data_IF_940407310682
#
_entry.id   IF_940407310682
#
_cell.length_a   1.000
_cell.length_b   1.000
_cell.length_c   1.000
_cell.angle_alpha   90.00
_cell.angle_beta   90.00
_cell.angle_gamma   90.00
#
_symmetry.space_group_name_H-M   'P 1'
#
loop_
_entity.id
_entity.type
_entity.pdbx_description
1 polymer ?
#
# COMPACT_ATOMS: atom_id res chain seq x y z
N UNK A 1 6.19 -10.02 4.50
CA UNK A 1 5.34 -10.51 4.60
C UNK A 1 3.72 -9.92 4.57
N UNK A 2 3.11 -10.24 4.54
CA UNK A 2 1.97 -9.21 4.31
C UNK A 2 0.66 -10.20 4.62
N UNK A 3 -0.56 -9.45 4.46
CA UNK A 3 -1.44 -10.44 5.76
C UNK A 3 -3.06 -9.60 3.95
N UNK A 4 -3.83 -10.11 4.38
CA UNK A 4 -5.65 -9.75 3.38
C UNK A 4 -6.50 -10.22 4.61
N UNK A 5 -7.24 -9.20 5.07
CA UNK A 5 -8.28 -9.06 5.29
C UNK A 5 -9.66 -8.42 4.46
N UNK A 6 -10.40 -9.27 4.14
CA UNK A 6 -11.65 -9.05 3.12
C UNK A 6 -13.01 -8.50 4.11
N UNK A 7 -13.23 -7.56 4.29
CA UNK A 7 -14.34 -7.12 5.15
C UNK A 7 -15.49 -6.98 4.15
N UNK A 8 -16.96 -6.54 4.65
CA UNK A 8 -17.98 -6.32 3.50
C UNK A 8 -17.86 -6.01 2.67
N UNK A 9 -17.14 -4.80 1.95
CA UNK A 9 -16.81 -3.52 0.86
C UNK A 9 -15.79 -3.57 0.99
N UNK A 10 -14.87 -3.93 1.49
CA UNK A 10 -13.43 -3.30 1.50
C UNK A 10 -11.85 -4.83 1.78
N UNK A 11 -10.91 -4.38 1.07
CA UNK A 11 -10.15 -5.23 1.40
C UNK A 11 -8.86 -4.72 1.80
N UNK A 12 -8.09 -4.89 3.11
CA UNK A 12 -7.13 -4.52 3.98
C UNK A 12 -6.01 -5.07 3.67
N UNK A 13 -4.98 -4.78 3.45
CA UNK A 13 -3.73 -5.54 2.89
C UNK A 13 -2.78 -4.86 4.04
N UNK A 14 -1.85 -5.62 5.02
CA UNK A 14 -1.07 -5.22 5.82
C UNK A 14 0.60 -5.94 5.59
N UNK A 15 1.44 -4.88 4.93
CA UNK A 15 2.83 -5.28 4.74
C UNK A 15 3.32 -5.39 5.96
N UNK A 16 4.72 -6.30 6.69
CA UNK A 16 4.75 -5.28 7.45
C UNK A 16 6.70 -6.24 7.53
N UNK A 17 7.40 -5.10 7.83
CA UNK A 17 8.74 -4.91 7.26
C UNK A 17 9.10 -6.50 8.13
N UNK A 18 9.80 -6.92 7.80
CA UNK A 18 10.34 -8.25 8.27
C UNK A 18 11.83 -7.54 8.81
N UNK A 19 12.27 -6.84 9.04
CA UNK A 19 13.81 -6.25 9.33
C UNK A 19 13.32 -5.31 10.42
N UNK A 20 11.64 -5.05 10.97
CA UNK A 20 12.14 -4.40 11.99
C UNK A 20 11.67 -3.09 11.91
N UNK A 21 12.21 -2.58 11.04
CA UNK A 21 13.26 -0.92 10.78
C UNK A 21 12.15 0.00 10.54
N UNK A 22 10.67 -0.49 9.82
CA UNK A 22 9.82 0.15 9.41
C UNK A 22 8.60 0.22 10.25
N UNK A 23 7.55 0.99 9.85
CA UNK A 23 6.30 0.55 10.49
C UNK A 23 5.42 -0.58 9.28
N UNK A 24 4.45 -1.02 9.68
CA UNK A 24 3.89 -1.49 8.75
C UNK A 24 3.13 -0.44 7.87
N UNK A 25 3.19 -1.35 6.54
CA UNK A 25 2.52 -0.32 5.34
C UNK A 25 0.71 -1.11 5.25
N UNK A 26 -0.52 -0.28 5.57
CA UNK A 26 -1.80 -0.84 5.34
C UNK A 26 -2.05 -0.34 3.74
N UNK A 27 -2.80 -1.05 2.85
CA UNK A 27 -3.64 -0.78 1.84
C UNK A 27 -4.84 -0.99 2.06
N UNK A 28 -5.84 0.23 1.89
CA UNK A 28 -7.11 -0.17 1.95
C UNK A 28 -7.83 0.39 0.43
N UNK A 29 -8.54 -1.18 -0.09
CA UNK A 29 -9.01 -1.19 -1.20
C UNK A 29 -10.46 -1.16 -1.45
N UNK A 30 -11.59 -0.28 -1.80
CA UNK A 30 -12.69 -0.60 -1.89
C UNK A 30 -13.02 -0.06 -3.18
N UNK A 31 -14.28 0.21 -3.56
CA UNK A 31 -14.80 0.26 -5.41
C UNK A 31 -14.40 1.78 -5.78
N UNK A 32 -14.56 2.63 -4.80
CA UNK A 32 -14.23 4.02 -4.85
C UNK A 32 -13.14 4.35 -4.64
N UNK A 33 -12.26 4.00 -3.77
CA UNK A 33 -10.77 4.49 -3.70
C UNK A 33 -9.83 3.68 -3.06
N UNK A 34 -8.29 3.66 -3.84
CA UNK A 34 -7.46 2.89 -3.00
C UNK A 34 -6.89 4.39 -1.72
N UNK A 35 -6.17 3.82 -0.54
CA UNK A 35 -5.59 4.47 0.27
C UNK A 35 -4.72 3.76 0.93
N UNK A 36 -3.59 4.68 1.31
CA UNK A 36 -2.23 3.59 1.48
C UNK A 36 -1.82 4.38 2.97
N UNK A 37 -1.41 3.72 4.20
CA UNK A 37 -0.98 4.45 5.22
C UNK A 37 -0.09 3.89 5.78
N UNK A 38 0.78 4.72 6.65
CA UNK A 38 1.99 3.84 7.20
C UNK A 38 2.16 4.97 8.59
N UNK A 39 2.01 4.26 10.07
CA UNK A 39 2.31 5.62 11.01
C UNK A 39 3.63 5.72 11.03
N UNK A 40 3.95 6.79 11.41
CA UNK A 40 4.50 8.23 11.66
C UNK A 40 5.23 8.19 13.04
N UNK A 41 5.87 7.39 13.57
CA UNK A 41 6.33 7.76 14.94
C UNK A 41 6.59 8.90 15.21
N UNK A 42 7.30 9.88 14.52
CA UNK A 42 7.86 11.22 14.78
C UNK A 42 6.84 12.13 14.52
N UNK A 43 5.65 11.91 13.95
CA UNK A 43 4.86 13.32 13.75
C UNK A 43 3.43 12.84 14.59
N UNK A 44 3.17 11.59 14.95
CA UNK A 44 2.38 10.80 16.04
C UNK A 44 1.32 11.07 15.27
N UNK A 45 1.33 10.45 13.96
CA UNK A 45 0.10 10.34 12.88
C UNK A 45 0.44 9.47 11.57
N UNK A 46 -0.47 9.35 10.87
CA UNK A 46 -0.42 8.47 9.83
C UNK A 46 0.06 9.58 8.68
N UNK A 47 0.98 9.18 7.84
CA UNK A 47 1.05 9.27 6.58
C UNK A 47 0.65 8.47 5.46
N UNK A 48 -0.21 9.46 5.04
CA UNK A 48 -1.66 8.96 3.92
C UNK A 48 -1.28 9.60 2.51
N UNK A 49 -1.87 8.40 1.51
CA UNK A 49 -1.55 8.75 0.14
C UNK A 49 -3.27 8.19 -0.57
N UNK A 50 -3.93 8.96 -0.74
CA UNK A 50 -5.36 8.55 -1.26
C UNK A 50 -5.26 8.72 -3.26
N UNK A 51 -5.95 7.63 -3.37
CA UNK A 51 -5.84 7.68 -5.08
C UNK A 51 -7.08 6.99 -5.32
N UNK A 52 -7.52 6.86 -6.67
CA UNK A 52 -8.42 6.05 -7.47
C UNK A 52 -8.10 4.26 -7.85
N UNK A 53 -9.05 3.50 -7.86
CA UNK A 53 -8.69 2.17 -8.35
C UNK A 53 -7.48 2.25 -9.77
N UNK A 54 -8.20 3.04 -10.60
CA UNK A 54 -6.99 3.45 -11.74
C UNK A 54 -5.58 3.46 -11.74
N UNK A 55 -5.50 4.30 -10.66
CA UNK A 55 -4.67 4.77 -10.00
C UNK A 55 -3.47 3.79 -9.89
N UNK A 56 -4.26 3.41 -8.90
CA UNK A 56 -3.35 1.95 -8.19
C UNK A 56 -2.87 0.96 -9.00
N UNK A 57 -3.92 0.17 -10.13
CA UNK A 57 -3.62 -0.59 -11.19
C UNK A 57 -2.44 0.10 -12.23
N UNK A 58 -2.59 1.34 -12.13
CA UNK A 58 -0.98 1.83 -13.34
C UNK A 58 -0.15 1.49 -12.33
N UNK A 59 0.16 1.90 -11.26
CA UNK A 59 1.45 1.61 -10.28
C UNK A 59 1.58 0.32 -10.70
N UNK A 60 0.72 -0.56 -10.41
CA UNK A 60 1.45 -1.82 -10.50
C UNK A 60 1.36 -2.43 -11.77
N UNK A 61 1.07 -2.01 -13.09
CA UNK A 61 1.25 -2.22 -14.28
C UNK A 61 2.34 -1.76 -14.41
N UNK A 62 2.71 -0.58 -14.32
CA UNK A 62 3.99 0.38 -14.39
C UNK A 62 5.28 -0.67 -13.91
N UNK A 63 5.11 -1.07 -12.54
CA UNK A 63 6.43 -2.17 -11.92
C UNK A 63 6.58 -3.51 -12.63
N UNK A 64 5.67 -3.65 -13.26
CA UNK A 64 5.71 -4.99 -13.96
C UNK A 64 6.85 -4.90 -15.58
N UNK A 65 7.07 -3.52 -16.14
CA UNK A 65 7.34 -3.12 -17.75
C UNK A 65 8.96 -3.32 -16.59
N UNK A 66 9.95 -3.72 -18.16
CA UNK A 66 11.36 -3.70 -18.01
C UNK A 66 11.72 -2.39 -17.18
N UNK A 67 11.85 -1.53 -17.68
CA UNK A 67 12.53 -0.13 -17.12
C UNK A 67 11.55 -0.05 -15.71
N UNK A 68 10.73 -0.02 -15.44
CA UNK A 68 10.18 -0.21 -13.76
C UNK A 68 11.02 -0.83 -12.89
N UNK A 69 11.18 -1.96 -13.10
CA UNK A 69 11.34 -2.95 -12.88
C UNK A 69 13.02 -2.67 -11.64
N UNK A 70 13.88 -1.08 -12.10
CA UNK A 70 14.80 -1.15 -11.72
C UNK A 70 14.59 -0.59 -10.00
N UNK A 71 13.11 -0.27 -10.15
CA UNK A 71 13.01 0.56 -8.80
C UNK A 71 12.72 -0.41 -7.41
N UNK A 72 12.82 -1.48 -7.62
CA UNK A 72 12.57 -2.46 -6.46
C UNK A 72 13.68 -3.97 -6.27
N UNK A 73 14.54 -3.35 -6.93
CA UNK A 73 15.68 -3.75 -6.52
C UNK A 73 16.23 -3.68 -5.70
#
# INVERSE_FOLDING_TARGET
MFTNEFEFDETIITVLDDSGRYEDVQVYLDENEVYIRQWNERTQNYDLAVMTPMMFNEIIEAMKQPEGSYVIR
#
